data_IF_935294248685
#
_entry.id   IF_935294248685
#
_cell.length_a   1.000
_cell.length_b   1.000
_cell.length_c   1.000
_cell.angle_alpha   90.00
_cell.angle_beta   90.00
_cell.angle_gamma   90.00
#
_symmetry.space_group_name_H-M   'P 1'
#
loop_
_entity.id
_entity.type
_entity.pdbx_description
1 polymer ?
#
# COMPACT_ATOMS: atom_id res chain seq x y z
N UNK A 1 -9.16 -15.85 17.14
CA UNK A 1 -7.93 -16.55 16.48
C UNK A 1 -7.31 -15.09 15.70
N UNK A 2 -5.99 -15.53 15.90
CA UNK A 2 -4.81 -14.56 15.07
C UNK A 2 -4.77 -14.89 14.12
N UNK A 3 -4.56 -13.88 13.39
CA UNK A 3 -4.40 -13.29 11.91
C UNK A 3 -3.05 -13.76 11.33
N UNK A 4 -2.94 -14.90 10.41
CA UNK A 4 -1.59 -14.96 9.72
C UNK A 4 -0.85 -13.89 9.45
N UNK A 5 0.42 -14.02 9.98
CA UNK A 5 0.98 -12.58 9.73
C UNK A 5 1.53 -12.26 7.76
N UNK A 6 1.39 -11.33 7.23
CA UNK A 6 2.19 -11.40 5.68
C UNK A 6 3.01 -12.52 4.97
N UNK A 7 2.75 -13.19 4.65
CA UNK A 7 4.01 -14.19 4.02
C UNK A 7 4.62 -13.35 3.06
N UNK A 8 6.12 -13.52 3.21
CA UNK A 8 6.77 -12.71 2.20
C UNK A 8 7.09 -13.83 0.91
N UNK A 9 6.50 -14.84 1.00
CA UNK A 9 6.95 -16.01 0.06
C UNK A 9 5.62 -15.63 -1.06
N UNK A 10 4.24 -15.00 -0.42
CA UNK A 10 3.40 -14.55 -1.48
C UNK A 10 3.71 -13.83 -2.20
N UNK A 11 3.69 -13.59 -3.62
CA UNK A 11 4.18 -12.41 -5.12
C UNK A 11 3.88 -11.40 -4.69
N UNK A 12 2.02 -11.04 -4.31
CA UNK A 12 1.88 -9.75 -4.15
C UNK A 12 2.37 -9.39 -2.56
N UNK A 13 2.66 -9.96 -1.71
CA UNK A 13 3.56 -9.19 -0.62
C UNK A 13 4.84 -8.99 -0.66
N UNK A 14 5.24 -9.77 -1.50
CA UNK A 14 7.11 -9.81 -1.65
C UNK A 14 7.30 -8.57 -2.71
N UNK A 15 6.32 -7.63 -3.50
CA UNK A 15 6.18 -6.68 -4.77
C UNK A 15 6.11 -5.96 -3.59
N UNK A 16 4.82 -5.93 -2.69
CA UNK A 16 4.65 -4.61 -1.74
C UNK A 16 5.71 -4.23 -1.04
N UNK A 17 6.50 -5.19 -0.44
CA UNK A 17 7.55 -4.90 0.43
C UNK A 17 8.89 -4.10 -0.32
N UNK A 18 8.97 -4.79 -1.68
CA UNK A 18 9.56 -3.90 -2.48
C UNK A 18 9.50 -2.92 -2.78
N UNK A 19 8.61 -2.41 -2.85
CA UNK A 19 8.22 -0.87 -3.68
C UNK A 19 8.05 -0.28 -2.09
N UNK A 20 8.06 -0.57 -1.21
CA UNK A 20 7.98 -0.50 0.37
C UNK A 20 9.72 0.57 0.53
N UNK A 21 10.53 -0.97 0.66
CA UNK A 21 11.55 -0.64 0.88
C UNK A 21 12.40 0.57 -0.30
N UNK A 22 11.87 0.31 -1.68
CA UNK A 22 12.60 1.09 -2.18
C UNK A 22 12.03 2.31 -2.78
N UNK A 23 10.65 2.77 -1.98
CA UNK A 23 10.26 4.10 -1.54
C UNK A 23 9.66 4.56 -2.92
N UNK A 24 8.94 3.94 -3.87
CA UNK A 24 8.16 4.06 -4.88
C UNK A 24 7.31 4.38 -4.96
N UNK A 25 7.25 5.84 -5.91
CA UNK A 25 6.01 6.22 -5.86
C UNK A 25 4.80 5.63 -6.37
N UNK A 26 3.59 5.18 -5.63
CA UNK A 26 2.44 4.47 -6.59
C UNK A 26 1.26 5.38 -6.45
N UNK A 27 0.28 4.47 -7.54
CA UNK A 27 -1.26 4.82 -7.64
C UNK A 27 -1.76 3.54 -7.35
N UNK A 28 -2.79 4.28 -6.24
CA UNK A 28 -3.68 3.50 -5.47
C UNK A 28 -5.26 3.74 -6.02
N UNK A 29 -5.94 2.86 -6.50
CA UNK A 29 -7.07 2.99 -6.95
C UNK A 29 -7.97 2.38 -6.12
N UNK A 30 -8.62 3.40 -5.07
CA UNK A 30 -9.60 2.72 -4.09
C UNK A 30 -10.98 2.56 -4.19
N UNK A 31 -11.47 1.53 -3.54
CA UNK A 31 -13.16 1.41 -4.20
C UNK A 31 -13.81 2.61 -3.22
N UNK A 32 -14.50 3.78 -4.31
CA UNK A 32 -15.31 4.52 -3.90
C UNK A 32 -14.96 5.79 -3.82
N UNK A 33 -13.57 5.83 -3.76
CA UNK A 33 -12.73 7.17 -3.82
C UNK A 33 -11.87 7.22 -4.86
N UNK A 34 -11.77 8.12 -5.16
CA UNK A 34 -10.56 8.96 -6.60
C UNK A 34 -9.19 8.48 -6.31
N UNK A 35 -8.43 8.22 -7.11
CA UNK A 35 -7.43 7.76 -7.16
C UNK A 35 -5.89 8.69 -5.87
N UNK A 36 -5.19 7.70 -5.18
CA UNK A 36 -4.78 8.34 -4.34
C UNK A 36 -3.27 8.04 -5.22
N UNK A 37 -2.25 8.94 -4.21
CA UNK A 37 -0.76 9.08 -5.13
C UNK A 37 0.37 9.11 -3.88
N UNK A 38 1.16 8.00 -3.51
CA UNK A 38 1.78 8.37 -2.19
C UNK A 38 2.53 6.92 -2.32
N UNK A 39 3.70 7.01 -1.15
CA UNK A 39 4.53 5.73 -0.93
C UNK A 39 3.81 4.91 0.24
N UNK A 40 3.94 3.73 -0.12
CA UNK A 40 4.02 3.02 1.30
C UNK A 40 5.34 2.93 2.42
N UNK A 41 4.91 3.12 3.56
CA UNK A 41 5.70 2.95 4.30
C UNK A 41 5.86 1.81 5.07
N UNK A 42 4.40 0.91 5.14
CA UNK A 42 4.61 0.12 5.89
C UNK A 42 3.27 -0.83 5.18
N UNK A 43 3.07 -2.00 6.00
CA UNK A 43 1.47 -2.72 5.82
C UNK A 43 1.38 -3.58 6.65
N UNK A 44 0.51 -4.07 6.73
CA UNK A 44 0.01 -5.03 7.84
C UNK A 44 -1.41 -5.92 7.09
N UNK A 45 -1.97 -7.07 7.76
CA UNK A 45 -2.70 -7.48 7.65
C UNK A 45 -4.24 -6.71 6.80
N UNK A 46 -3.97 -6.23 7.76
CA UNK A 46 -5.39 -4.98 7.71
C UNK A 46 -5.57 -3.61 7.01
N UNK A 47 -4.31 -3.02 6.95
CA UNK A 47 -4.05 -1.89 6.36
C UNK A 47 -2.66 -1.40 5.60
N UNK A 48 -2.40 -0.30 4.49
CA UNK A 48 -1.72 -0.10 4.27
C UNK A 48 -1.34 1.09 4.63
N UNK A 49 -0.12 1.32 5.21
CA UNK A 49 0.24 2.98 5.54
C UNK A 49 0.62 3.85 4.00
N UNK A 50 0.26 5.34 4.03
CA UNK A 50 0.55 5.54 2.75
C UNK A 50 1.26 7.38 3.03
N UNK A 51 2.11 7.63 2.47
CA UNK A 51 2.55 8.77 2.88
C UNK A 51 1.81 9.19 1.39
N UNK A 52 1.28 10.46 1.53
CA UNK A 52 0.85 11.17 0.37
C UNK A 52 1.73 11.73 -0.49
N UNK A 53 1.74 11.62 -1.97
CA UNK A 53 3.19 12.47 -2.94
C UNK A 53 3.29 13.92 -2.68
N UNK A 54 1.94 14.38 -2.26
CA UNK A 54 2.08 15.99 -1.77
C UNK A 54 2.43 16.43 -0.71
N UNK A 55 2.74 15.52 -0.35
CA UNK A 55 3.11 15.78 1.03
C UNK A 55 1.93 15.75 2.25
N UNK A 56 2.58 15.25 3.79
CA UNK A 56 0.93 15.75 4.80
C UNK A 56 1.20 14.77 5.62
N UNK A 57 -0.01 14.26 6.20
CA UNK A 57 0.00 13.60 7.40
C UNK A 57 -0.05 12.01 6.69
N UNK A 58 0.46 11.18 7.40
CA UNK A 58 0.36 9.43 6.90
C UNK A 58 -1.28 9.34 7.31
N UNK A 59 -1.56 8.33 6.48
CA UNK A 59 -3.03 8.06 6.53
C UNK A 59 -2.78 6.40 6.36
N UNK A 60 -3.65 5.50 6.40
CA UNK A 60 -4.07 3.93 6.49
C UNK A 60 -4.96 3.96 5.23
N UNK A 61 -4.88 2.98 4.45
CA UNK A 61 -5.91 2.33 3.51
C UNK A 61 -6.13 1.01 4.04
N UNK A 62 -7.37 0.71 4.14
CA UNK A 62 -8.03 -0.53 4.29
C UNK A 62 -7.45 -1.24 2.95
N UNK A 63 -6.67 -2.27 3.20
CA UNK A 63 -6.39 -3.41 2.45
C UNK A 63 -7.24 -3.87 1.64
N UNK A 64 -8.35 -4.04 1.81
CA UNK A 64 -9.49 -5.10 1.42
C UNK A 64 -10.22 -3.80 0.61
N UNK A 65 -10.48 -2.10 0.70
CA UNK A 65 -10.76 -1.48 -0.65
C UNK A 65 -10.19 -1.22 -1.36
N UNK A 66 -8.90 -1.92 -1.62
CA UNK A 66 -7.68 -1.37 -3.08
C UNK A 66 -8.07 -2.35 -3.95
N UNK A 67 -8.59 -1.70 -5.19
CA UNK A 67 -8.42 -2.62 -6.28
C UNK A 67 -7.35 -2.68 -7.02
N UNK A 68 -6.12 -1.49 -7.22
CA UNK A 68 -5.33 -1.64 -8.16
C UNK A 68 -4.35 -0.89 -7.36
N UNK A 69 -2.96 -1.07 -7.60
CA UNK A 69 -2.02 -0.76 -7.32
C UNK A 69 -0.75 -0.49 -8.42
N UNK A 70 -0.30 0.49 -8.53
CA UNK A 70 0.58 0.51 -9.55
C UNK A 70 1.65 1.32 -9.53
N UNK A 71 2.90 1.21 -9.65
CA UNK A 71 4.12 2.48 -9.53
C UNK A 71 3.69 3.10 -10.52
N UNK A 72 3.94 4.73 -10.43
CA UNK A 72 3.52 5.77 -11.11
C UNK A 72 5.56 5.96 -11.88
N UNK A 73 5.29 6.86 -13.31
CA UNK A 73 6.30 6.80 -13.50
C UNK A 73 6.90 5.19 -14.62
#
# INVERSE_FOLDING_TARGET
MSQAPLDPSLPGIRLLQNWIRDQVTLSLDVVGLDRIEGRLVWQDPEFLAVEPARGGQLFLVSRHQIAVIRPLG
#
